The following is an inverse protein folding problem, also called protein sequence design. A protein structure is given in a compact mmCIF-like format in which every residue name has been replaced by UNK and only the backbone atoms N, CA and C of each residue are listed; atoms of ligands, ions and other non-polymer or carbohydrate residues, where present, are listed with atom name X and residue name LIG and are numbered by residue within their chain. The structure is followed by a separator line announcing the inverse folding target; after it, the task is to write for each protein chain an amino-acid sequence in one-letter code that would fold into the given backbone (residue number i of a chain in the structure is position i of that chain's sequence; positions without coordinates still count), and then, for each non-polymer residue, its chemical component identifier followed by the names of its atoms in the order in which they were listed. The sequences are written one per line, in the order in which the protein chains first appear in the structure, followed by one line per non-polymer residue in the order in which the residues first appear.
data_IF_967480778938
#
_entry.id   IF_967480778938
#
_cell.length_a   1.000
_cell.length_b   1.000
_cell.length_c   1.000
_cell.angle_alpha   90.00
_cell.angle_beta   90.00
_cell.angle_gamma   90.00
#
_symmetry.space_group_name_H-M   'P 1'
#
loop_
_entity.id
_entity.type
_entity.pdbx_description
1 polymer ?
#
# COMPACT_ATOMS: atom_id res chain seq x y z
N UNK A 1 8.15 6.58 -32.81
CA UNK A 1 6.69 6.37 -32.56
C UNK A 1 6.05 5.60 -31.31
N UNK A 2 5.68 5.85 -30.67
CA UNK A 2 4.68 5.02 -29.40
C UNK A 2 3.97 6.27 -28.77
N UNK A 3 2.85 6.38 -28.86
CA UNK A 3 2.23 7.58 -28.55
C UNK A 3 1.51 7.13 -27.71
N UNK A 4 2.32 6.84 -26.64
CA UNK A 4 1.60 6.20 -24.89
C UNK A 4 -0.50 7.37 -25.11
N UNK A 5 -1.12 6.40 -25.45
CA UNK A 5 -2.79 7.05 -25.36
C UNK A 5 -2.77 7.35 -24.08
N UNK A 6 -3.09 8.53 -23.78
CA UNK A 6 -3.93 9.47 -23.22
C UNK A 6 -4.94 8.80 -22.45
N UNK A 7 -5.11 7.72 -21.97
CA UNK A 7 -6.55 6.92 -21.29
C UNK A 7 -6.37 5.63 -20.40
N UNK A 8 -5.09 5.78 -19.93
CA UNK A 8 -4.74 4.62 -18.87
C UNK A 8 -5.62 4.98 -17.40
N UNK A 9 -6.47 4.17 -17.27
CA UNK A 9 -7.20 4.45 -15.69
C UNK A 9 -6.41 3.47 -14.95
N UNK A 10 -5.00 3.53 -15.07
CA UNK A 10 -3.83 2.82 -14.12
C UNK A 10 -3.39 4.02 -13.13
N UNK A 11 -2.50 3.30 -12.19
CA UNK A 11 -1.83 4.10 -11.93
C UNK A 11 -2.25 5.06 -10.64
N UNK A 12 -3.44 5.50 -10.51
CA UNK A 12 -4.29 6.21 -9.67
C UNK A 12 -3.68 6.29 -8.13
N UNK A 13 -2.95 5.60 -7.37
CA UNK A 13 -1.92 5.46 -6.27
C UNK A 13 -1.19 6.80 -6.76
N UNK A 14 -0.30 6.62 -7.80
CA UNK A 14 0.68 7.91 -7.80
C UNK A 14 0.48 9.16 -7.51
N UNK A 15 -0.42 9.76 -7.88
CA UNK A 15 -0.99 11.00 -7.49
C UNK A 15 -1.51 11.31 -6.09
N UNK A 16 -1.59 10.22 -5.44
CA UNK A 16 -2.06 9.54 -4.13
C UNK A 16 -1.32 9.44 -2.72
N UNK A 17 -0.62 8.27 -3.48
CA UNK A 17 0.74 8.33 -2.19
C UNK A 17 1.65 9.93 -1.46
N UNK A 18 1.76 10.45 -2.03
CA UNK A 18 2.72 11.98 -1.20
C UNK A 18 1.22 12.38 -0.47
N UNK A 19 0.14 12.46 -0.70
CA UNK A 19 -0.98 12.59 0.18
C UNK A 19 -1.27 11.65 1.08
N UNK A 20 -1.04 10.61 1.07
CA UNK A 20 -1.52 9.70 2.12
C UNK A 20 -0.25 9.31 3.09
N UNK A 21 0.92 9.45 2.54
CA UNK A 21 2.36 9.90 3.16
C UNK A 21 2.05 10.79 4.45
N UNK A 22 1.67 11.56 4.20
CA UNK A 22 1.29 12.58 5.30
C UNK A 22 -0.22 12.73 5.98
N UNK A 23 -0.88 11.58 5.95
CA UNK A 23 -2.08 11.13 6.83
C UNK A 23 -2.22 10.39 7.46
N UNK A 24 -1.60 10.06 9.06
CA UNK A 24 -1.16 9.20 9.39
C UNK A 24 -2.47 8.06 10.03
N UNK A 25 -3.73 9.15 10.01
CA UNK A 25 -4.63 8.48 10.24
C UNK A 25 -5.67 7.58 9.22
N UNK A 26 -5.30 7.27 8.17
CA UNK A 26 -5.72 6.91 6.96
C UNK A 26 -5.29 5.24 7.24
N UNK A 27 -6.24 4.46 6.22
CA UNK A 27 -5.37 3.13 6.32
C UNK A 27 -4.79 2.60 5.51
N UNK A 28 -4.93 3.23 4.44
CA UNK A 28 -3.86 3.46 3.39
C UNK A 28 -2.65 3.81 3.74
N UNK A 29 -2.60 4.77 4.71
CA UNK A 29 -0.72 4.86 5.38
C UNK A 29 -0.75 4.18 6.66
N UNK A 30 -1.63 3.41 6.69
CA UNK A 30 -1.25 2.29 7.97
C UNK A 30 -0.62 0.90 7.49
N UNK A 31 -1.60 0.34 5.66
CA UNK A 31 -1.10 -0.90 5.56
C UNK A 31 0.53 -0.04 4.59
N UNK A 32 0.56 0.83 4.29
CA UNK A 32 1.98 0.87 3.44
C UNK A 32 2.70 0.79 4.88
N UNK A 33 2.94 1.49 5.82
CA UNK A 33 3.70 1.74 6.53
C UNK A 33 3.93 0.26 7.49
N UNK A 34 2.48 -0.75 8.05
CA UNK A 34 3.10 -1.84 8.14
C UNK A 34 3.67 -2.39 7.32
N UNK A 35 3.36 -2.71 5.97
CA UNK A 35 4.30 -3.17 4.99
C UNK A 35 5.58 -3.09 5.10
N UNK A 36 5.69 -1.50 4.82
CA UNK A 36 7.91 -1.02 5.21
C UNK A 36 8.53 -1.52 6.71
N UNK A 37 7.46 -1.10 7.51
CA UNK A 37 8.04 -2.27 9.22
C UNK A 37 8.60 -3.63 9.28
N UNK A 38 7.29 -4.62 8.25
CA UNK A 38 7.33 -5.64 7.88
C UNK A 38 8.71 -6.28 6.83
N UNK A 39 8.73 -5.29 5.61
CA UNK A 39 9.84 -5.76 5.08
C UNK A 39 11.37 -5.26 5.51
N UNK A 40 10.91 -4.12 6.40
CA UNK A 40 12.45 -3.72 7.50
C UNK A 40 13.33 -5.07 8.18
N UNK A 41 11.90 -5.55 8.81
CA UNK A 41 11.81 -6.56 10.01
C UNK A 41 12.59 -8.34 9.25
N UNK A 42 12.21 -8.39 8.01
CA UNK A 42 12.00 -9.56 7.64
C UNK A 42 12.91 -9.99 6.05
N UNK A 43 12.80 -8.73 5.67
CA UNK A 43 13.23 -9.30 4.30
C UNK A 43 11.90 -9.36 3.10
N UNK A 44 11.20 -9.53 3.45
CA UNK A 44 9.42 -10.11 3.07
C UNK A 44 8.54 -9.81 3.81
N UNK A 45 7.25 -9.79 3.19
CA UNK A 45 6.16 -9.37 3.46
C UNK A 45 5.04 -10.06 2.73
N UNK A 46 4.59 -11.06 3.63
CA UNK A 46 3.54 -12.05 3.46
C UNK A 46 2.06 -11.71 3.54
N UNK A 47 0.78 -12.19 3.14
CA UNK A 47 -0.62 -11.70 3.50
C UNK A 47 -0.90 -12.12 4.78
N UNK A 48 -0.60 -13.10 5.15
CA UNK A 48 -1.02 -13.21 6.41
C UNK A 48 -0.02 -12.61 8.01
N UNK A 49 0.60 -12.43 7.77
CA UNK A 49 1.42 -11.24 8.45
C UNK A 49 1.16 -10.21 8.46
N UNK A 50 1.04 -9.24 7.22
CA UNK A 50 0.52 -8.18 7.18
C UNK A 50 -0.82 -7.94 7.63
N UNK A 51 -1.78 -8.70 7.74
CA UNK A 51 -3.02 -8.76 7.81
C UNK A 51 -3.11 -8.53 9.49
N UNK A 52 -2.45 -9.65 9.89
CA UNK A 52 -2.23 -9.71 11.37
C UNK A 52 -1.63 -8.66 12.50
N UNK A 53 -0.72 -7.84 11.20
CA UNK A 53 -0.24 -6.45 11.63
C UNK A 53 -0.93 -5.88 11.90
N UNK A 54 -1.46 -5.49 10.63
CA UNK A 54 -2.72 -4.22 11.02
C UNK A 54 -4.29 -4.72 11.55
N UNK A 55 -4.78 -5.83 11.80
CA UNK A 55 -5.42 -6.45 12.67
C UNK A 55 -5.16 -6.07 14.16
N UNK A 56 -3.72 -6.37 14.47
CA UNK A 56 -3.09 -6.19 16.16
C UNK A 56 -3.60 -4.79 16.61
N UNK A 57 -4.65 -4.51 17.02
CA UNK A 57 -5.09 -2.98 18.07
C UNK A 57 -3.62 -2.99 19.59
N UNK A 58 -3.28 -4.16 19.88
CA UNK A 58 -2.95 -4.29 21.20
C UNK A 58 -1.30 -4.07 21.04
N UNK A 59 -1.15 -4.71 19.86
CA UNK A 59 0.25 -4.96 19.78
C UNK A 59 0.69 -3.79 18.71
N UNK A 60 0.15 -3.61 17.64
CA UNK A 60 0.36 -2.37 16.61
C UNK A 60 -0.84 -1.45 16.53
N UNK A 61 -1.28 -0.43 17.44
CA UNK A 61 -1.95 0.59 17.21
C UNK A 61 -1.58 1.66 16.32
N UNK A 62 -0.54 1.80 15.73
CA UNK A 62 -0.07 2.76 14.78
C UNK A 62 -0.13 2.14 13.42
N UNK A 63 -0.68 0.75 13.24
CA UNK A 63 -0.94 0.44 11.70
C UNK A 63 -2.17 -0.38 11.87
N UNK A 64 -2.73 0.10 13.01
CA UNK A 64 -4.53 -0.78 12.99
C UNK A 64 -5.23 -0.54 12.05
N UNK A 65 -5.80 -1.46 11.35
CA UNK A 65 -7.14 -1.52 10.38
C UNK A 65 -7.98 -2.22 10.49
N UNK A 66 -9.40 -1.56 10.79
CA UNK A 66 -10.68 -2.39 11.02
C UNK A 66 -10.99 -3.61 10.20
N UNK A 67 -11.12 -2.96 8.75
CA UNK A 67 -11.19 -3.82 7.84
C UNK A 67 -9.66 -3.63 6.79
N UNK A 68 -9.30 -4.13 7.49
CA UNK A 68 -7.80 -4.67 6.48
C UNK A 68 -7.91 -5.33 5.12
N UNK A 69 -9.25 -6.37 4.78
CA UNK A 69 -9.28 -7.03 3.54
C UNK A 69 -9.65 -6.15 2.53
N UNK A 70 -11.06 -5.33 2.99
CA UNK A 70 -11.52 -4.31 2.13
C UNK A 70 -10.99 -3.40 1.69
N UNK A 71 -9.69 -2.84 2.38
CA UNK A 71 -8.95 -1.78 2.21
C UNK A 71 -7.93 -1.91 1.20
N UNK A 72 -7.06 -3.11 1.77
CA UNK A 72 -5.99 -3.88 0.87
C UNK A 72 -6.56 -4.36 -0.45
N UNK A 73 -8.09 -5.18 -0.40
CA UNK A 73 -8.41 -5.32 -1.88
C UNK A 73 -8.78 -4.17 -2.99
N UNK A 74 -8.94 -2.81 -2.04
CA UNK A 74 -8.98 -1.56 -2.97
C UNK A 74 -7.49 -0.83 -3.45
N UNK A 75 -6.46 -1.30 -2.73
CA UNK A 75 -5.11 -1.26 -3.32
C UNK A 75 -4.46 -2.68 -3.74
N UNK A 76 -5.50 -3.31 -4.32
CA UNK A 76 -4.70 -4.15 -5.72
C UNK A 76 -5.07 -3.97 -6.93
N UNK A 77 -5.74 -2.75 -7.12
CA UNK A 77 -6.50 -2.80 -8.40
C UNK A 77 -6.28 -1.06 -8.68
N UNK A 78 -6.81 -0.57 -9.72
CA UNK A 78 -6.98 0.37 -10.09
C UNK A 78 -8.71 0.63 -11.04
N UNK A 79 -9.41 -0.46 -10.57
CA UNK A 79 -10.77 -0.28 -11.49
C UNK A 79 -11.88 0.33 -10.32
N UNK A 80 -13.06 0.62 -10.99
CA UNK A 80 -14.09 1.35 -10.03
C UNK A 80 -13.46 2.75 -9.34
N UNK A 81 -13.98 2.55 -7.56
CA UNK A 81 -13.79 3.54 -6.91
C UNK A 81 -12.43 2.60 -6.00
N UNK A 82 -11.52 2.28 -6.65
CA UNK A 82 -10.42 1.75 -5.99
C UNK A 82 -9.55 3.12 -5.20
N UNK A 83 -8.89 2.79 -4.01
CA UNK A 83 -7.87 3.46 -3.97
C UNK A 83 -7.10 3.66 -4.77
N UNK A 84 -6.71 2.64 -5.71
CA UNK A 84 -5.52 2.37 -6.63
C UNK A 84 -4.75 1.62 -6.30
N UNK A 85 -3.82 1.08 -7.44
CA UNK A 85 -3.34 -0.02 -7.35
C UNK A 85 -1.72 0.37 -7.04
N UNK A 86 -1.53 -0.20 -5.64
CA UNK A 86 -0.23 -0.47 -4.92
C UNK A 86 0.39 -1.40 -4.70
N UNK A 87 -0.17 -2.44 -4.55
CA UNK A 87 0.13 -3.88 -4.27
C UNK A 87 -0.15 -4.90 -5.44
N UNK A 88 0.71 -5.66 -5.58
CA UNK A 88 0.34 -7.50 -6.06
C UNK A 88 0.83 -8.40 -4.84
N UNK A 89 -0.25 -9.58 -5.02
CA UNK A 89 0.23 -10.70 -4.40
C UNK A 89 0.19 -11.97 -5.44
N UNK A 90 0.90 -12.74 -4.97
CA UNK A 90 0.96 -14.23 -6.00
C UNK A 90 0.03 -15.30 -5.46
N UNK A 91 -0.98 -14.81 -4.10
CA UNK A 91 -1.85 -15.48 -3.39
C UNK A 91 -1.26 -15.42 -1.82
N UNK A 92 0.28 -15.49 -2.03
CA UNK A 92 0.80 -15.35 -0.42
C UNK A 92 1.38 -14.15 -0.15
N UNK A 93 2.66 -14.08 -1.43
CA UNK A 93 3.83 -12.81 -0.94
C UNK A 93 3.35 -11.29 -1.74
N UNK A 94 2.93 -10.31 -0.95
CA UNK A 94 3.19 -9.27 -1.04
C UNK A 94 4.04 -8.29 -1.64
N UNK A 95 4.41 -7.97 -2.54
CA UNK A 95 5.01 -6.74 -3.48
C UNK A 95 4.33 -5.55 -3.93
N UNK A 96 4.95 -4.36 -3.52
CA UNK A 96 4.81 -2.80 -4.72
C UNK A 96 4.61 -3.13 -5.90
N UNK A 97 3.59 -2.91 -6.74
CA UNK A 97 3.65 -2.66 -7.79
C UNK A 97 4.74 -1.78 -8.31
N UNK A 98 5.57 -2.34 -9.66
CA UNK A 98 6.20 -1.76 -10.12
C UNK A 98 6.48 -0.17 -10.53
N UNK A 99 4.40 0.35 -10.84
CA UNK A 99 4.64 1.51 -11.90
C UNK A 99 4.37 2.64 -10.52
N UNK A 100 3.89 2.07 -9.33
CA UNK A 100 4.60 2.80 -8.39
C UNK A 100 5.40 2.72 -7.23
N UNK A 101 6.48 1.99 -7.74
CA UNK A 101 7.19 1.79 -6.84
C UNK A 101 8.02 3.30 -6.31
N UNK A 102 8.78 3.62 -7.53
CA UNK A 102 9.56 5.23 -7.52
C UNK A 102 8.50 5.96 -6.78
N UNK A 103 7.54 6.42 -6.86
CA UNK A 103 6.61 7.33 -5.88
C UNK A 103 6.99 7.00 -4.54
N UNK A 104 6.83 5.41 -3.98
CA UNK A 104 6.90 4.91 -2.67
C UNK A 104 7.66 5.31 -2.22
N UNK A 105 8.73 4.91 -2.80
CA UNK A 105 10.42 5.04 -2.22
C UNK A 105 10.45 6.26 -2.02
N UNK A 106 10.22 7.29 -2.75
CA UNK A 106 10.52 8.76 -2.91
C UNK A 106 9.85 8.99 -1.31
N UNK A 107 8.85 8.48 -0.83
CA UNK A 107 7.38 9.27 0.48
C UNK A 107 8.35 8.14 1.38
N UNK A 108 8.72 7.06 1.27
CA UNK A 108 9.28 5.98 2.36
C UNK A 108 9.61 6.28 3.93
N UNK A 109 10.26 7.40 4.05
CA UNK A 109 10.58 8.24 4.89
C UNK A 109 9.06 8.81 5.30
N UNK A 110 8.84 9.15 5.41
CA UNK A 110 7.03 9.91 5.97
C UNK A 110 6.00 8.42 6.09
N UNK A 111 6.11 7.94 5.58
CA UNK A 111 5.52 6.50 5.62
C UNK A 111 5.98 5.61 7.32
N UNK A 112 7.54 5.95 7.56
CA UNK A 112 8.21 5.72 8.62
C UNK A 112 8.38 6.47 9.66
N UNK A 113 8.06 7.39 9.44
CA UNK A 113 7.93 8.33 10.53
C UNK A 113 7.73 8.67 11.95
#
# INVERSE_FOLDING_TARGET
DQQLSANSNEGKAIDRIPKWALSPEQNNYKIIRAYYQLLGERGLVTRPELEARCQSQADHPDVYVRDFRGNFASMKTDKGKSHGKVFIDDGYNVRVWSTVSEILEQNRSLFLA
#
